data_IF_657264944794
#
_entry.id   IF_657264944794
#
_cell.length_a   1.000
_cell.length_b   1.000
_cell.length_c   1.000
_cell.angle_alpha   90.00
_cell.angle_beta   90.00
_cell.angle_gamma   90.00
#
_symmetry.space_group_name_H-M   'P 1'
#
loop_
_entity.id
_entity.type
_entity.pdbx_description
1 polymer ?
#
# COMPACT_ATOMS: atom_id res chain seq x y z
N UNK A 1 -0.04 31.95 -13.71
CA UNK A 1 0.62 30.88 -12.93
C UNK A 1 -0.76 29.61 -13.68
N UNK A 2 -0.57 28.36 -14.11
CA UNK A 2 -1.71 27.54 -14.61
C UNK A 2 -2.55 26.84 -13.16
N UNK A 3 -3.84 26.91 -12.94
CA UNK A 3 -4.22 26.21 -12.09
C UNK A 3 -4.42 24.68 -11.71
N UNK A 4 -2.73 24.52 -10.93
CA UNK A 4 -2.44 22.80 -11.08
C UNK A 4 -3.28 22.08 -10.23
N UNK A 5 -4.31 22.20 -9.98
CA UNK A 5 -5.36 21.78 -8.74
C UNK A 5 -6.93 22.12 -8.59
N UNK A 6 -7.14 22.10 -10.19
CA UNK A 6 -8.57 22.80 -10.33
C UNK A 6 -9.68 21.82 -10.99
N UNK A 7 -9.16 20.52 -11.11
CA UNK A 7 -9.80 19.78 -12.26
C UNK A 7 -11.24 19.07 -11.01
N UNK A 8 -11.96 19.58 -11.12
CA UNK A 8 -13.58 18.70 -10.33
C UNK A 8 -13.71 17.50 -10.76
N UNK A 9 -14.20 16.75 -9.58
CA UNK A 9 -15.12 14.95 -9.79
C UNK A 9 -15.37 15.18 -10.67
N UNK A 10 -16.69 15.99 -10.88
CA UNK A 10 -17.32 15.53 -12.48
C UNK A 10 -16.05 15.89 -13.69
N UNK A 11 -14.97 16.30 -13.82
CA UNK A 11 -14.44 16.30 -15.43
C UNK A 11 -13.59 14.47 -15.07
N UNK A 12 -13.53 14.17 -14.01
CA UNK A 12 -13.02 12.94 -13.90
C UNK A 12 -13.41 11.59 -13.96
N UNK A 13 -13.43 10.72 -15.03
CA UNK A 13 -14.00 9.39 -14.85
C UNK A 13 -13.58 9.07 -13.83
N UNK A 14 -12.36 8.60 -13.26
CA UNK A 14 -11.83 7.88 -12.21
C UNK A 14 -12.51 8.43 -10.83
N UNK A 15 -12.35 9.70 -10.76
CA UNK A 15 -12.75 10.51 -9.43
C UNK A 15 -14.44 10.42 -9.17
N UNK A 16 -15.28 10.31 -10.58
CA UNK A 16 -16.48 9.83 -10.22
C UNK A 16 -17.25 8.73 -9.81
N UNK A 17 -16.23 7.28 -10.52
CA UNK A 17 -16.35 5.73 -10.32
C UNK A 17 -16.14 5.90 -8.48
N UNK A 18 -14.81 6.49 -8.11
CA UNK A 18 -14.59 6.28 -6.96
C UNK A 18 -15.63 6.96 -5.78
N UNK A 19 -16.44 8.11 -6.13
CA UNK A 19 -17.35 8.99 -5.72
C UNK A 19 -18.61 7.98 -5.68
N UNK A 20 -19.08 7.57 -6.49
CA UNK A 20 -20.28 6.24 -6.52
C UNK A 20 -20.18 4.90 -6.19
N UNK A 21 -18.99 4.69 -5.80
CA UNK A 21 -18.41 3.61 -5.26
C UNK A 21 -18.55 3.85 -3.56
N UNK A 22 -17.96 4.76 -3.54
CA UNK A 22 -17.77 5.51 -1.99
C UNK A 22 -19.67 5.60 -1.97
N UNK A 23 -20.88 6.17 -1.93
CA UNK A 23 -22.24 6.18 -1.82
C UNK A 23 -22.74 4.69 -2.22
N UNK A 24 -22.41 3.85 -2.65
CA UNK A 24 -22.61 2.68 -3.35
C UNK A 24 -22.11 1.53 -3.69
N UNK A 25 -22.04 0.71 -2.46
CA UNK A 25 -20.61 -0.39 -2.92
C UNK A 25 -20.57 -1.38 -3.84
N UNK A 26 -21.19 -1.13 -4.98
CA UNK A 26 -20.80 -1.56 -6.35
C UNK A 26 -21.44 -2.91 -6.53
N UNK A 27 -21.19 -3.87 -7.56
CA UNK A 27 -21.41 -5.07 -7.82
C UNK A 27 -21.65 -6.10 -5.94
N UNK A 28 -22.12 -7.38 -6.45
CA UNK A 28 -21.97 -8.19 -5.10
C UNK A 28 -20.43 -8.72 -5.14
N UNK A 29 -19.61 -8.79 -6.06
CA UNK A 29 -18.16 -9.15 -5.96
C UNK A 29 -17.53 -8.47 -5.61
N UNK A 30 -18.03 -6.78 -5.52
CA UNK A 30 -17.08 -6.16 -4.67
C UNK A 30 -17.45 -5.74 -3.27
N UNK A 31 -19.08 -6.12 -2.98
CA UNK A 31 -19.12 -6.09 -1.81
C UNK A 31 -17.99 -7.35 -0.86
N UNK A 32 -18.67 -8.30 -1.59
CA UNK A 32 -17.69 -9.06 -1.38
C UNK A 32 -16.03 -9.47 -1.16
N UNK A 33 -15.63 -8.64 -1.71
CA UNK A 33 -14.28 -8.56 -1.90
C UNK A 33 -13.72 -6.95 -0.84
N UNK A 34 -14.27 -6.44 -0.39
CA UNK A 34 -14.24 -5.27 0.71
C UNK A 34 -14.60 -6.19 1.97
N UNK A 35 -15.23 -7.63 2.36
CA UNK A 35 -15.47 -8.18 3.22
C UNK A 35 -13.72 -8.64 3.34
N UNK A 36 -13.19 -8.20 4.62
CA UNK A 36 -11.69 -8.90 5.03
C UNK A 36 -11.55 -10.42 5.29
N UNK A 37 -12.33 -11.15 5.52
CA UNK A 37 -12.14 -12.41 5.25
C UNK A 37 -12.01 -12.79 3.57
N UNK A 38 -13.20 -12.82 3.29
CA UNK A 38 -13.55 -13.37 1.80
C UNK A 38 -12.32 -12.94 1.00
N UNK A 39 -11.73 -11.25 1.28
CA UNK A 39 -10.74 -10.68 0.39
C UNK A 39 -9.53 -11.91 0.66
N UNK A 40 -9.20 -11.86 1.63
CA UNK A 40 -7.70 -13.19 2.27
C UNK A 40 -8.19 -14.58 1.91
N UNK A 41 -9.34 -15.04 1.50
CA UNK A 41 -9.35 -16.24 0.58
C UNK A 41 -8.90 -16.05 -0.70
N UNK A 42 -9.46 -15.19 -1.35
CA UNK A 42 -8.89 -14.92 -2.83
C UNK A 42 -7.65 -14.69 -3.17
N UNK A 43 -7.27 -13.71 -2.12
CA UNK A 43 -5.87 -13.22 -2.21
C UNK A 43 -4.85 -14.75 -1.56
N UNK A 44 -5.21 -15.05 -1.18
CA UNK A 44 -4.97 -16.90 -0.92
C UNK A 44 -4.72 -17.80 -2.12
N UNK A 45 -5.95 -17.59 -2.69
CA UNK A 45 -5.92 -18.48 -3.99
C UNK A 45 -5.28 -17.92 -5.01
N UNK A 46 -5.02 -16.86 -5.29
CA UNK A 46 -4.28 -15.82 -6.19
C UNK A 46 -2.49 -16.52 -5.83
N UNK A 47 -2.47 -16.79 -4.69
CA UNK A 47 -1.14 -17.24 -4.22
C UNK A 47 -0.45 -15.85 -3.10
N UNK A 48 -0.95 -15.01 -3.32
CA UNK A 48 -0.04 -13.52 -2.49
C UNK A 48 -0.11 -14.36 -1.26
N UNK A 49 1.07 -13.61 -0.37
CA UNK A 49 1.29 -13.84 1.12
C UNK A 49 -0.09 -13.20 1.73
N UNK A 50 -0.76 -14.00 2.90
CA UNK A 50 -1.76 -12.93 3.57
C UNK A 50 -1.11 -13.00 5.36
N UNK A 51 -1.69 -12.33 6.03
CA UNK A 51 -1.68 -12.60 7.33
C UNK A 51 -2.36 -13.86 8.18
N UNK A 52 -1.65 -14.56 8.76
CA UNK A 52 -1.96 -16.08 9.36
C UNK A 52 -3.46 -15.29 10.61
N UNK A 53 -4.80 -15.90 10.73
CA UNK A 53 -5.28 -15.88 11.55
C UNK A 53 -5.29 -16.97 12.64
N UNK A 54 -5.29 -16.49 14.02
CA UNK A 54 -4.99 -17.32 14.68
C UNK A 54 -6.45 -17.81 15.42
N UNK A 55 -7.13 -16.64 15.78
CA UNK A 55 -8.42 -16.36 16.60
C UNK A 55 -9.64 -15.65 15.75
N UNK A 56 -10.70 -16.14 15.59
CA UNK A 56 -11.66 -15.62 15.43
C UNK A 56 -12.80 -15.24 16.67
N UNK A 57 -13.61 -14.61 17.22
CA UNK A 57 -14.54 -14.26 17.94
C UNK A 57 -15.35 -13.84 18.27
N UNK A 58 -16.63 -14.26 18.39
CA UNK A 58 -17.68 -13.59 18.22
C UNK A 58 -18.41 -12.55 19.12
N UNK A 59 -17.88 -12.62 20.04
CA UNK A 59 -17.76 -11.86 21.49
C UNK A 59 -16.06 -11.33 22.17
N UNK A 60 -16.14 -10.28 22.49
CA UNK A 60 -14.76 -9.30 22.41
C UNK A 60 -14.42 -9.73 24.21
N UNK A 61 -15.53 -10.20 24.71
CA UNK A 61 -15.32 -10.93 26.42
C UNK A 61 -14.89 -12.24 26.43
N UNK A 62 -14.40 -12.69 25.85
CA UNK A 62 -14.02 -13.56 25.44
C UNK A 62 -12.48 -14.23 25.05
N UNK A 63 -12.21 -12.75 24.77
CA UNK A 63 -10.64 -12.31 24.61
C UNK A 63 -9.78 -12.97 25.98
N UNK A 64 -8.66 -13.33 25.83
CA UNK A 64 -7.60 -13.60 26.77
C UNK A 64 -6.48 -13.11 26.61
N UNK A 65 -5.80 -12.71 27.70
CA UNK A 65 -3.88 -12.50 27.52
C UNK A 65 -2.89 -13.90 26.57
N UNK A 66 -3.87 -15.07 26.29
CA UNK A 66 -3.07 -16.17 26.14
C UNK A 66 -3.37 -15.63 24.64
N UNK A 67 -4.60 -15.67 24.16
CA UNK A 67 -5.04 -15.41 23.06
C UNK A 67 -4.21 -14.23 22.05
N UNK A 68 -3.67 -13.36 22.52
CA UNK A 68 -3.33 -11.81 22.16
C UNK A 68 -2.01 -12.63 22.29
N UNK A 69 -1.21 -13.04 22.80
CA UNK A 69 0.15 -13.60 22.84
C UNK A 69 0.99 -12.44 23.20
N UNK A 70 2.34 -12.48 22.15
CA UNK A 70 3.64 -11.89 22.76
C UNK A 70 3.41 -10.70 21.92
N UNK A 71 3.21 -10.77 20.40
CA UNK A 71 2.35 -9.70 19.44
C UNK A 71 1.49 -9.74 18.13
N UNK A 72 0.65 -8.99 18.87
CA UNK A 72 -0.41 -9.63 17.37
C UNK A 72 -1.01 -8.38 16.59
N UNK A 73 -2.23 -8.56 15.87
CA UNK A 73 -3.10 -7.66 15.12
C UNK A 73 -4.77 -7.80 15.49
N UNK A 74 -4.95 -7.39 16.57
CA UNK A 74 -6.64 -7.02 16.97
C UNK A 74 -7.98 -6.30 16.33
N UNK A 75 -8.57 -6.94 15.32
CA UNK A 75 -8.95 -5.97 14.13
C UNK A 75 -10.71 -6.37 14.52
N UNK A 76 -11.44 -5.52 14.38
CA UNK A 76 -12.66 -5.91 13.94
C UNK A 76 -13.20 -6.10 12.81
N UNK A 77 -13.95 -7.25 12.01
CA UNK A 77 -13.57 -7.59 10.94
C UNK A 77 -14.73 -6.54 10.18
N UNK A 78 -15.56 -5.85 10.77
CA UNK A 78 -16.61 -5.08 9.97
C UNK A 78 -16.64 -3.86 10.05
N UNK A 79 -15.23 -3.03 10.89
CA UNK A 79 -14.82 -2.05 11.01
C UNK A 79 -14.51 -1.64 9.59
N UNK A 80 -14.34 -0.25 9.59
CA UNK A 80 -13.71 0.24 7.93
C UNK A 80 -12.82 1.64 8.53
N UNK A 81 -11.45 1.61 7.81
CA UNK A 81 -10.69 2.74 8.36
C UNK A 81 -9.81 2.56 9.04
N UNK A 82 -9.21 1.63 9.59
CA UNK A 82 -9.02 1.37 10.45
C UNK A 82 -9.03 1.65 11.75
N UNK A 83 -10.65 2.09 11.79
CA UNK A 83 -11.52 1.88 13.13
C UNK A 83 -11.69 0.06 12.99
N UNK A 84 -11.17 0.18 14.79
CA UNK A 84 -11.23 -1.32 15.28
C UNK A 84 -10.09 -2.13 15.34
N UNK A 85 -8.89 -1.32 14.67
CA UNK A 85 -7.89 -2.16 14.50
C UNK A 85 -6.39 -1.91 15.45
N UNK A 86 -6.04 -2.28 16.14
CA UNK A 86 -5.24 -2.65 17.51
C UNK A 86 -3.83 -3.77 17.17
N UNK A 87 -2.40 -2.49 16.85
CA UNK A 87 -1.48 -3.53 16.58
C UNK A 87 -0.91 -3.58 17.76
N UNK A 88 -1.07 -4.92 18.60
CA UNK A 88 -0.67 -4.92 19.80
C UNK A 88 0.69 -5.45 20.31
N UNK A 89 1.52 -5.18 21.33
CA UNK A 89 2.90 -6.02 22.16
C UNK A 89 2.72 -6.44 23.47
N UNK A 90 3.19 -7.10 24.17
CA UNK A 90 2.91 -7.46 25.16
C UNK A 90 4.23 -6.33 26.13
N UNK A 91 4.06 -5.93 26.62
CA UNK A 91 4.55 -4.81 28.01
C UNK A 91 4.19 -5.15 29.53
N UNK A 92 3.96 -6.13 29.91
CA UNK A 92 3.61 -7.13 31.04
C UNK A 92 2.60 -7.65 31.25
N UNK A 93 2.12 -8.31 31.87
CA UNK A 93 1.45 -9.79 32.84
C UNK A 93 -0.23 -9.15 31.89
N UNK A 94 -0.35 -7.94 32.43
CA UNK A 94 -1.98 -7.68 31.48
C UNK A 94 -2.12 -6.05 30.76
N UNK A 95 -0.69 -5.78 30.30
CA UNK A 95 -0.06 -4.46 29.74
C UNK A 95 0.04 -4.69 28.10
N UNK A 96 -0.50 -4.02 27.54
CA UNK A 96 -0.20 -4.10 25.86
C UNK A 96 0.01 -2.88 25.25
N UNK A 97 1.29 -2.57 24.68
CA UNK A 97 1.63 -1.33 24.28
C UNK A 97 0.53 -0.97 22.54
N UNK A 98 -0.09 -0.69 22.28
CA UNK A 98 -0.68 -0.18 20.54
C UNK A 98 0.14 0.92 19.95
N UNK A 99 0.44 0.65 19.19
CA UNK A 99 1.02 1.15 17.97
C UNK A 99 0.82 2.15 17.31
N UNK A 100 -0.64 2.04 16.94
CA UNK A 100 -1.31 2.76 16.27
C UNK A 100 -1.90 4.86 16.92
N UNK A 101 -2.17 4.37 18.80
CA UNK A 101 -2.16 5.47 19.45
C UNK A 101 -0.67 5.82 20.38
N UNK A 102 -0.18 4.72 20.23
CA UNK A 102 1.03 4.61 21.01
C UNK A 102 0.93 4.95 22.69
N UNK A 103 0.05 3.97 22.94
CA UNK A 103 -0.08 3.86 24.31
C UNK A 103 -0.39 2.47 24.77
N UNK A 104 0.27 2.60 26.38
CA UNK A 104 -0.47 1.12 26.70
C UNK A 104 -1.81 1.07 27.28
N UNK A 105 -2.47 -0.13 27.35
CA UNK A 105 -3.53 -0.81 27.47
C UNK A 105 -3.40 -1.83 28.39
N UNK A 106 -4.48 -1.85 29.44
CA UNK A 106 -4.75 -3.17 30.18
C UNK A 106 -5.74 -4.23 29.31
N UNK A 107 -5.34 -5.37 29.38
CA UNK A 107 -6.68 -6.36 28.45
C UNK A 107 -8.36 -5.37 28.98
N UNK A 108 -8.51 -5.29 29.80
CA UNK A 108 -9.80 -4.82 30.48
C UNK A 108 -10.10 -3.74 29.39
N UNK A 109 -9.18 -2.63 29.69
CA UNK A 109 -8.94 -1.62 28.62
C UNK A 109 -9.09 -1.98 26.84
N UNK A 110 -8.78 -2.50 26.49
CA UNK A 110 -8.48 -3.17 24.74
C UNK A 110 -10.01 -3.94 24.78
N UNK A 111 -10.56 -4.59 25.72
CA UNK A 111 -12.18 -5.05 25.60
C UNK A 111 -13.35 -3.70 24.76
N UNK A 112 -13.04 -3.04 26.12
CA UNK A 112 -14.22 -2.15 26.56
C UNK A 112 -13.61 -0.95 25.14
N UNK A 113 -12.58 -0.91 24.27
CA UNK A 113 -12.26 0.06 23.17
C UNK A 113 -12.99 -0.50 22.22
N UNK A 114 -13.02 -1.84 22.01
CA UNK A 114 -13.01 -3.09 20.99
C UNK A 114 -15.01 -2.87 21.33
N UNK A 115 -15.13 -3.02 22.54
CA UNK A 115 -16.71 -2.90 22.37
C UNK A 115 -16.96 -1.56 22.21
N UNK A 116 -16.90 -0.82 22.60
CA UNK A 116 -16.97 0.79 21.95
C UNK A 116 -16.89 0.93 20.80
N UNK A 117 -16.50 0.62 19.88
CA UNK A 117 -16.28 0.55 19.25
C UNK A 117 -17.13 -0.21 17.81
N UNK A 118 -17.28 -1.96 18.28
CA UNK A 118 -18.75 -2.12 17.74
C UNK A 118 -20.14 -1.81 17.38
N UNK A 119 -20.28 -0.61 18.80
CA UNK A 119 -21.48 0.75 19.42
C UNK A 119 -21.42 1.43 17.98
N UNK A 120 -20.69 1.36 17.06
CA UNK A 120 -20.39 2.18 16.19
C UNK A 120 -21.18 1.80 14.85
N UNK A 121 -21.40 0.50 14.77
CA UNK A 121 -21.85 -0.59 13.63
C UNK A 121 -22.69 -1.20 13.66
N UNK A 122 -23.71 -1.71 12.92
CA UNK A 122 -25.30 -1.57 13.48
C UNK A 122 -25.27 -3.11 12.81
N UNK A 123 -23.88 -3.92 12.99
CA UNK A 123 -23.54 -5.17 12.46
C UNK A 123 -24.38 -6.56 12.90
N UNK A 124 -25.36 -7.22 12.52
CA UNK A 124 -26.05 -8.11 13.35
C UNK A 124 -25.34 -9.43 13.80
N UNK A 125 -24.00 -9.55 13.17
CA UNK A 125 -23.13 -10.63 13.62
C UNK A 125 -21.43 -9.71 14.09
N UNK A 126 -21.47 -9.72 15.23
CA UNK A 126 -20.05 -8.95 15.05
C UNK A 126 -18.73 -9.85 15.49
N UNK A 127 -17.90 -9.38 14.92
CA UNK A 127 -16.81 -10.40 14.52
C UNK A 127 -15.38 -10.30 14.90
N UNK A 128 -14.26 -10.16 15.84
CA UNK A 128 -12.45 -10.31 16.26
C UNK A 128 -11.73 -10.99 15.67
N UNK A 129 -11.32 -10.49 15.04
CA UNK A 129 -10.06 -11.47 14.20
C UNK A 129 -8.77 -11.28 14.92
N UNK A 130 -7.87 -12.71 15.59
CA UNK A 130 -6.65 -12.18 16.06
C UNK A 130 -5.56 -12.89 15.00
N UNK A 131 -4.66 -11.73 14.25
CA UNK A 131 -3.99 -12.15 13.63
C UNK A 131 -2.11 -11.69 14.10
N UNK A 132 -1.21 -12.68 13.45
CA UNK A 132 0.04 -12.69 13.29
C UNK A 132 0.36 -11.29 12.61
N UNK A 133 1.35 -10.33 13.82
CA UNK A 133 1.84 -9.17 13.67
C UNK A 133 3.06 -9.37 13.01
N UNK A 134 3.21 -8.97 11.75
CA UNK A 134 3.80 -9.01 10.83
C UNK A 134 5.45 -7.73 10.91
N UNK A 135 6.62 -8.29 10.69
CA UNK A 135 7.64 -7.88 11.35
C UNK A 135 8.28 -6.93 9.91
N UNK A 136 8.17 -5.46 9.90
CA UNK A 136 8.54 -4.91 8.78
C UNK A 136 9.95 -4.65 8.06
N UNK A 137 10.40 -4.32 6.82
CA UNK A 137 11.78 -4.79 6.16
C UNK A 137 12.65 -3.52 7.18
N UNK A 138 12.23 -2.41 7.49
CA UNK A 138 12.92 -1.32 8.39
C UNK A 138 13.10 -1.65 9.83
N UNK A 139 14.23 -1.61 10.33
CA UNK A 139 14.10 -2.27 11.68
C UNK A 139 14.29 -0.60 13.11
N UNK A 140 13.60 0.52 12.21
CA UNK A 140 13.40 1.69 13.34
C UNK A 140 11.81 1.68 12.82
N UNK A 141 10.96 0.98 12.13
CA UNK A 141 10.12 0.98 12.37
C UNK A 141 9.57 0.01 12.81
N UNK A 142 8.74 0.10 13.46
CA UNK A 142 7.75 -1.59 14.70
C UNK A 142 6.47 -1.78 13.39
N UNK A 143 5.73 -0.54 12.86
CA UNK A 143 4.95 -1.21 11.99
C UNK A 143 5.17 -1.07 10.56
N UNK A 144 5.05 -2.27 9.86
CA UNK A 144 5.07 -2.49 8.51
C UNK A 144 4.55 -1.02 7.54
N UNK A 145 5.59 -0.89 7.08
CA UNK A 145 4.96 0.02 5.58
C UNK A 145 4.09 0.33 4.57
N UNK A 146 2.92 0.46 4.90
CA UNK A 146 1.25 0.15 4.46
C UNK A 146 1.30 0.91 2.96
N UNK A 147 1.63 0.19 1.61
CA UNK A 147 1.67 0.59 0.56
C UNK A 147 0.33 0.31 -0.39
N UNK A 148 -0.16 1.23 -1.03
CA UNK A 148 -1.66 1.37 -1.10
C UNK A 148 -1.67 1.79 -2.90
N UNK A 149 -2.12 -0.21 -3.61
CA UNK A 149 -1.80 0.20 -5.34
C UNK A 149 -2.97 0.92 -5.72
N UNK A 150 -3.20 1.66 -6.43
CA UNK A 150 -4.43 2.43 -7.25
C UNK A 150 -3.45 1.78 -8.70
N UNK A 151 -5.23 0.79 -9.13
CA UNK A 151 -4.23 -0.28 -10.23
C UNK A 151 -5.84 -0.16 -10.88
N UNK A 152 -5.79 -0.07 -12.28
CA UNK A 152 -6.64 -0.17 -13.37
C UNK A 152 -6.39 -1.14 -14.03
N UNK A 153 -7.07 -2.04 -13.49
CA UNK A 153 -7.25 -3.38 -14.38
C UNK A 153 -5.56 -4.18 -14.99
N UNK A 154 -4.95 -4.26 -14.13
CA UNK A 154 -3.03 -4.45 -14.05
C UNK A 154 -2.44 -3.59 -14.84
N UNK A 155 -3.10 -2.02 -15.12
CA UNK A 155 -1.95 -0.75 -14.65
C UNK A 155 -1.94 -0.34 -13.54
N UNK A 156 -0.41 -0.46 -12.53
CA UNK A 156 -0.38 0.25 -11.50
C UNK A 156 0.02 2.02 -12.41
N UNK A 157 -1.50 2.85 -11.48
CA UNK A 157 -1.09 4.32 -12.03
C UNK A 157 -0.39 4.93 -10.65
N UNK A 158 -0.95 4.82 -9.37
CA UNK A 158 -0.47 5.55 -8.10
C UNK A 158 0.29 4.49 -7.20
N UNK A 159 0.75 4.95 -6.40
CA UNK A 159 1.55 4.48 -4.98
C UNK A 159 1.50 5.18 -4.19
N UNK A 160 0.85 4.64 -3.16
CA UNK A 160 0.22 5.75 -1.88
C UNK A 160 1.04 4.88 -0.43
N UNK A 161 2.24 5.13 -0.64
CA UNK A 161 3.09 4.88 1.04
C UNK A 161 2.52 5.45 2.30
N UNK A 162 2.10 4.76 2.95
CA UNK A 162 1.70 5.28 5.01
C UNK A 162 2.24 4.62 5.44
N UNK A 163 3.27 5.27 6.14
CA UNK A 163 4.34 5.06 7.67
C UNK A 163 2.90 5.28 8.79
N UNK A 164 3.21 4.10 9.46
CA UNK A 164 2.04 4.31 10.67
C UNK A 164 2.95 4.30 11.83
N UNK A 165 4.07 4.82 11.87
CA UNK A 165 4.69 4.97 13.09
C UNK A 165 5.05 6.26 13.85
N UNK A 166 4.32 7.04 13.31
CA UNK A 166 3.27 7.94 14.00
C UNK A 166 2.46 8.67 13.78
N UNK A 167 2.02 9.91 14.61
CA UNK A 167 0.70 10.43 14.15
C UNK A 167 0.40 11.93 14.52
N UNK A 168 -0.04 12.33 13.79
CA UNK A 168 -0.51 11.69 12.24
C UNK A 168 0.36 11.11 11.45
N UNK A 169 -0.23 9.77 10.70
CA UNK A 169 0.33 8.99 10.32
C UNK A 169 1.36 9.77 8.66
N UNK A 170 2.71 9.36 8.13
CA UNK A 170 3.32 10.20 7.42
C UNK A 170 3.38 9.26 6.14
N UNK A 171 3.42 10.43 4.94
CA UNK A 171 2.56 9.45 3.57
C UNK A 171 4.14 10.05 2.30
N UNK A 172 3.70 9.25 1.34
CA UNK A 172 4.55 9.48 0.52
C UNK A 172 4.64 8.79 -0.87
N UNK A 173 4.40 9.61 -2.17
CA UNK A 173 3.60 9.26 -3.43
C UNK A 173 4.38 8.57 -3.93
N UNK A 174 4.32 7.48 -5.49
CA UNK A 174 5.23 7.43 -6.20
C UNK A 174 3.61 7.08 -7.61
N UNK A 175 4.51 7.52 -8.58
CA UNK A 175 3.42 7.06 -10.05
C UNK A 175 3.72 4.97 -9.90
N UNK A 176 3.35 5.01 -11.23
CA UNK A 176 2.98 2.99 -11.60
C UNK A 176 4.01 2.36 -11.24
N UNK A 177 5.89 3.60 -11.37
CA UNK A 177 7.10 2.88 -11.62
C UNK A 177 7.54 2.76 -10.10
N UNK A 178 7.26 3.09 -9.31
CA UNK A 178 8.07 3.77 -8.09
C UNK A 178 8.92 5.00 -7.87
N UNK A 179 8.55 5.81 -9.52
CA UNK A 179 9.25 6.93 -9.11
C UNK A 179 8.42 8.37 -8.16
N UNK A 180 9.36 8.67 -6.85
CA UNK A 180 8.39 9.55 -6.02
C UNK A 180 7.41 11.28 -6.83
N UNK A 181 7.02 11.32 -6.36
CA UNK A 181 6.31 12.56 -6.90
C UNK A 181 6.32 14.05 -5.80
N UNK A 182 6.52 14.82 -6.35
CA UNK A 182 6.71 15.78 -5.45
C UNK A 182 5.71 16.52 -4.72
N UNK A 183 5.94 16.66 -3.45
CA UNK A 183 4.62 17.51 -3.12
C UNK A 183 4.68 19.28 -3.25
N UNK A 184 3.66 19.86 -3.74
CA UNK A 184 3.35 21.24 -4.13
C UNK A 184 3.79 21.19 -5.68
N UNK A 185 3.88 20.37 -6.16
CA UNK A 185 3.59 19.93 -7.80
C UNK A 185 2.82 18.82 -8.39
N UNK A 186 2.96 17.97 -7.71
CA UNK A 186 2.57 16.63 -7.95
C UNK A 186 1.12 16.09 -7.39
N UNK A 187 0.93 16.25 -6.16
CA UNK A 187 0.54 16.50 -5.49
C UNK A 187 0.17 17.95 -4.15
N UNK A 188 -0.88 17.81 -2.90
CA UNK A 188 -0.48 18.41 -1.93
C UNK A 188 -1.11 17.55 -0.80
N UNK A 189 -1.25 17.57 0.46
CA UNK A 189 -1.56 17.21 1.59
C UNK A 189 -2.48 18.11 2.34
N UNK A 190 -3.57 17.13 2.77
CA UNK A 190 -4.88 18.14 3.86
C UNK A 190 -3.68 18.33 5.48
N UNK A 191 -3.50 19.56 5.24
CA UNK A 191 -2.94 19.98 6.77
C UNK A 191 -3.78 19.40 8.09
N UNK A 192 -2.83 18.90 9.23
CA UNK A 192 -3.17 18.14 10.09
C UNK A 192 -4.04 16.84 10.13
N UNK A 193 -4.40 15.93 8.63
CA UNK A 193 -4.71 14.93 8.59
C UNK A 193 -3.95 13.77 8.30
N UNK A 194 -2.52 14.06 7.60
CA UNK A 194 -1.24 13.28 7.22
C UNK A 194 -0.21 14.36 6.97
N UNK A 195 1.02 13.85 7.41
CA UNK A 195 2.44 14.77 7.04
C UNK A 195 3.07 13.66 5.91
N UNK A 196 3.93 14.91 5.36
CA UNK A 196 5.25 14.14 4.60
C UNK A 196 5.91 13.30 5.04
N UNK A 197 6.28 12.14 4.39
CA UNK A 197 6.89 10.94 4.36
C UNK A 197 8.49 10.79 3.95
N UNK A 198 9.64 10.97 4.20
CA UNK A 198 10.70 10.13 3.49
C UNK A 198 9.79 8.96 2.24
N UNK A 199 10.33 8.90 0.85
CA UNK A 199 9.89 8.44 0.51
C UNK A 199 11.02 7.20 0.33
N UNK A 200 10.24 5.93 0.49
CA UNK A 200 10.88 4.51 0.78
C UNK A 200 10.52 3.79 -0.75
N UNK A 201 11.40 3.50 -1.49
CA UNK A 201 10.77 2.20 -2.27
C UNK A 201 11.52 0.83 -1.81
N UNK A 202 10.46 -0.34 -1.47
CA UNK A 202 10.52 -1.28 -0.70
C UNK A 202 11.39 -2.49 -1.34
N UNK A 203 12.61 -3.00 -0.98
CA UNK A 203 13.52 -4.11 -1.44
C UNK A 203 12.77 -4.66 -2.40
N UNK A 204 11.34 -5.13 -2.97
CA UNK A 204 10.93 -5.79 -3.33
C UNK A 204 9.69 -5.36 -4.28
N UNK A 205 10.23 -3.91 -4.29
CA UNK A 205 9.05 -2.80 -5.41
C UNK A 205 8.69 -3.72 -6.50
N UNK A 206 9.32 -4.14 -7.33
CA UNK A 206 8.82 -5.20 -8.29
C UNK A 206 7.47 -6.67 -7.97
N UNK A 207 8.11 -7.61 -6.81
CA UNK A 207 6.74 -8.51 -6.21
C UNK A 207 5.66 -7.45 -5.90
N UNK A 208 5.87 -6.16 -5.24
CA UNK A 208 4.43 -5.31 -4.80
C UNK A 208 3.86 -5.09 -6.38
N UNK A 209 4.87 -4.46 -7.60
CA UNK A 209 3.93 -4.27 -8.53
C UNK A 209 3.02 -5.27 -8.98
N UNK A 210 3.62 -6.48 -9.35
CA UNK A 210 3.26 -7.97 -9.64
C UNK A 210 2.05 -8.47 -9.19
N UNK A 211 1.89 -8.31 -7.41
CA UNK A 211 1.34 -8.78 -6.99
C UNK A 211 -0.29 -7.97 -7.17
N UNK A 212 -0.01 -6.32 -7.33
CA UNK A 212 -1.39 -5.47 -7.05
C UNK A 212 -1.59 -5.55 -8.51
N UNK A 213 -0.88 -6.03 -9.85
CA UNK A 213 -1.43 -6.51 -10.52
C UNK A 213 -2.24 -7.27 -10.89
N UNK A 214 -1.62 -8.82 -10.87
CA UNK A 214 -2.58 -9.66 -10.63
C UNK A 214 -4.12 -9.88 -9.49
N UNK A 215 -3.62 -9.07 -8.47
CA UNK A 215 -4.86 -8.93 -7.20
C UNK A 215 -5.98 -8.15 -8.16
N UNK A 216 -5.48 -6.89 -8.93
CA UNK A 216 -6.82 -6.07 -10.13
C UNK A 216 -7.81 -6.96 -10.49
N UNK A 217 -7.15 -8.12 -11.05
CA UNK A 217 -7.73 -8.74 -12.29
C UNK A 217 -8.74 -9.55 -11.48
N UNK A 218 -8.56 -10.32 -10.48
CA UNK A 218 -9.97 -10.79 -9.86
C UNK A 218 -11.13 -10.12 -9.76
N UNK A 219 -10.92 -8.47 -9.98
CA UNK A 219 -12.50 -8.04 -9.90
C UNK A 219 -12.96 -7.27 -11.23
N UNK A 220 -14.42 -7.20 -10.99
CA UNK A 220 -15.29 -6.61 -11.80
C UNK A 220 -14.82 -5.12 -11.79
N UNK A 221 -13.74 -4.44 -11.84
CA UNK A 221 -14.02 -3.22 -11.32
C UNK A 221 -12.94 -2.11 -12.67
N UNK A 222 -13.52 -1.61 -13.04
CA UNK A 222 -11.86 -0.85 -13.80
C UNK A 222 -10.90 -0.18 -12.72
N UNK A 223 -11.24 0.17 -11.50
CA UNK A 223 -10.28 0.71 -10.37
C UNK A 223 -10.45 -0.22 -9.21
N UNK A 224 -9.26 -0.71 -8.53
CA UNK A 224 -9.23 -0.92 -7.14
C UNK A 224 -7.77 -0.55 -6.69
N UNK A 225 -7.76 -0.15 -5.50
CA UNK A 225 -6.71 0.25 -4.49
C UNK A 225 -6.45 -1.26 -4.21
N UNK A 226 -5.33 -1.39 -4.18
CA UNK A 226 -4.62 -3.19 -3.48
C UNK A 226 -4.20 -2.43 -2.21
N UNK A 227 -4.03 -2.49 -0.68
CA UNK A 227 -2.87 -2.85 -0.11
C UNK A 227 -2.03 -3.98 -0.16
N UNK A 228 -0.94 -3.82 0.39
CA UNK A 228 0.39 -4.20 0.68
C UNK A 228 1.31 -3.85 1.67
N UNK A 229 1.43 -5.24 2.95
CA UNK A 229 2.71 -4.18 3.31
C UNK A 229 3.96 -5.01 3.08
N UNK A 230 4.57 -3.75 3.26
CA UNK A 230 6.17 -4.43 3.41
C UNK A 230 7.11 -4.94 4.84
N UNK A 231 6.72 -5.88 4.60
CA UNK A 231 7.28 -7.00 5.40
C UNK A 231 8.81 -7.90 4.78
N UNK A 232 9.18 -8.58 6.41
CA UNK A 232 10.57 -8.94 6.03
C UNK A 232 10.35 -9.96 5.05
N UNK A 233 9.22 -10.75 4.82
CA UNK A 233 8.83 -12.33 3.96
C UNK A 233 8.45 -12.14 2.84
N UNK A 234 7.67 -10.96 2.50
CA UNK A 234 7.00 -10.62 1.40
C UNK A 234 6.14 -8.79 1.35
N UNK A 235 5.68 -8.44 0.30
CA UNK A 235 4.68 -7.73 0.38
C UNK A 235 3.47 -9.08 0.90
N UNK A 236 2.42 -8.37 1.30
CA UNK A 236 1.74 -9.52 2.65
C UNK A 236 0.81 -8.41 2.28
N UNK A 237 -0.58 -9.11 1.30
CA UNK A 237 -1.98 -8.10 1.53
C UNK A 237 -2.56 -8.07 2.73
N UNK A 238 -3.41 -6.86 2.81
CA UNK A 238 -3.99 -6.42 3.26
C UNK A 238 -5.30 -5.84 3.27
N UNK A 239 -5.69 -5.68 1.97
CA UNK A 239 -7.78 -4.92 1.51
C UNK A 239 -6.88 -4.85 0.36
N UNK A 240 -8.44 -5.20 -0.16
CA UNK A 240 -8.94 -4.34 -1.38
C UNK A 240 -10.07 -3.10 -0.85
N UNK A 241 -9.49 -2.32 -1.64
CA UNK A 241 -10.45 -1.10 -1.40
C UNK A 241 -10.68 -0.06 -3.01
N UNK A 242 -12.14 -0.28 -3.19
CA UNK A 242 -13.41 0.18 -3.94
C UNK A 242 -13.34 1.65 -4.30
N UNK A 243 -13.55 2.27 -2.82
CA UNK A 243 -13.96 3.80 -2.68
C UNK A 243 -12.93 3.84 -1.37
N UNK A 244 -11.24 4.15 -1.88
CA UNK A 244 -10.58 5.01 -1.33
C UNK A 244 -10.94 6.01 -0.31
N UNK A 245 -10.61 6.35 0.73
CA UNK A 245 -11.21 7.44 1.85
C UNK A 245 -10.17 8.23 1.85
N UNK A 246 -9.28 8.52 1.58
CA UNK A 246 -8.32 9.03 1.35
C UNK A 246 -8.43 10.46 0.25
N UNK A 247 -9.01 9.57 -1.55
CA UNK A 247 -8.94 10.48 -2.03
C UNK A 247 -10.65 11.43 -1.46
N UNK A 248 -11.80 10.40 -1.49
CA UNK A 248 -13.08 10.73 -1.01
C UNK A 248 -13.12 12.54 -0.08
N UNK A 249 -12.01 11.91 0.97
CA UNK A 249 -11.91 13.17 2.10
C UNK A 249 -10.75 13.83 2.35
N UNK A 250 -10.20 13.69 0.83
CA UNK A 250 -9.68 15.10 0.51
C UNK A 250 -7.85 14.81 1.49
N UNK A 251 -7.69 13.64 1.71
CA UNK A 251 -6.10 13.57 2.61
C UNK A 251 -5.35 14.36 1.25
N UNK A 252 -5.67 14.49 0.42
CA UNK A 252 -5.10 14.73 -0.40
C UNK A 252 -5.36 15.23 -2.06
N UNK A 253 -4.80 15.74 -2.60
CA UNK A 253 -4.95 16.36 -4.28
C UNK A 253 -4.32 16.09 -5.14
N UNK A 254 -4.21 15.34 -5.93
CA UNK A 254 -3.50 15.70 -7.24
C UNK A 254 -3.91 16.68 -8.11
N UNK A 255 -2.63 17.00 -8.73
CA UNK A 255 -2.28 17.80 -9.87
C UNK A 255 -3.40 17.51 -11.00
N UNK A 256 -3.66 18.67 -11.54
CA UNK A 256 -4.89 17.88 -13.07
C UNK A 256 -4.13 17.08 -13.80
N UNK A 257 -2.39 17.58 -14.31
CA UNK A 257 -2.18 16.51 -15.15
C UNK A 257 -1.97 15.32 -14.91
N UNK A 258 -2.11 14.71 -13.39
CA UNK A 258 -1.83 13.93 -12.57
C UNK A 258 -2.93 12.78 -12.76
N UNK A 259 -4.18 13.99 -12.56
CA UNK A 259 -5.46 13.18 -12.80
C UNK A 259 -5.93 12.74 -13.72
N UNK A 260 -5.54 13.75 -14.89
CA UNK A 260 -6.00 13.27 -16.75
C UNK A 260 -4.97 11.68 -16.80
N UNK A 261 -3.68 11.73 -16.44
CA UNK A 261 -3.50 10.48 -16.43
C UNK A 261 -4.03 9.41 -15.78
N UNK A 262 -4.56 9.25 -14.91
CA UNK A 262 -4.90 8.40 -14.22
C UNK A 262 -6.89 8.05 -14.58
N UNK A 263 -7.29 9.13 -15.64
CA UNK A 263 -8.42 9.21 -16.09
C UNK A 263 -8.36 8.32 -17.29
N UNK A 264 -6.48 8.41 -17.96
CA UNK A 264 -6.04 7.61 -19.44
C UNK A 264 -6.57 6.25 -18.98
N UNK A 265 -5.73 5.48 -17.88
CA UNK A 265 -5.91 4.36 -17.26
C UNK A 265 -6.88 3.92 -16.37
N UNK A 266 -8.18 4.64 -16.17
CA UNK A 266 -9.56 4.12 -16.22
C UNK A 266 -9.92 3.65 -17.11
N UNK A 267 -9.88 4.33 -18.15
CA UNK A 267 -10.96 4.31 -19.43
C UNK A 267 -9.82 3.13 -20.09
N UNK A 268 -8.50 3.61 -20.38
CA UNK A 268 -8.40 1.93 -20.57
C UNK A 268 -8.78 0.47 -20.01
N UNK A 269 -8.93 0.91 -18.26
CA UNK A 269 -9.39 -0.22 -17.87
C UNK A 269 -10.77 -0.74 -17.81
N UNK A 270 -11.77 0.04 -18.43
CA UNK A 270 -13.11 -0.37 -18.59
C UNK A 270 -13.15 -1.08 -19.97
N UNK A 271 -12.22 -1.06 -20.99
CA UNK A 271 -11.60 -1.52 -21.80
C UNK A 271 -11.67 -3.18 -21.25
N UNK A 272 -10.50 -3.55 -20.93
CA UNK A 272 -9.85 -4.39 -20.51
C UNK A 272 -10.61 -5.25 -19.35
N UNK A 273 -11.95 -5.07 -18.82
CA UNK A 273 -12.75 -5.82 -17.88
C UNK A 273 -13.34 -7.24 -18.37
N UNK A 274 -12.82 -7.92 -17.99
CA UNK A 274 -13.70 -9.48 -18.73
C UNK A 274 -12.91 -10.03 -19.54
N UNK A 275 -12.22 -9.37 -20.04
CA UNK A 275 -10.86 -9.96 -21.06
C UNK A 275 -10.06 -11.06 -20.35
N UNK A 276 -10.11 -12.33 -21.16
CA UNK A 276 -9.13 -13.71 -20.66
C UNK A 276 -7.41 -13.18 -20.83
N UNK A 277 -6.26 -14.00 -19.81
CA UNK A 277 -5.53 -13.71 -20.47
C UNK A 277 -4.47 -12.32 -19.61
N UNK A 278 -3.29 -12.57 -19.97
CA UNK A 278 -2.73 -11.18 -19.76
C UNK A 278 -2.89 -9.53 -20.11
N UNK A 279 -3.26 -9.09 -19.69
CA UNK A 279 -3.99 -7.85 -20.04
C UNK A 279 -2.85 -7.22 -20.95
N UNK A 280 -3.07 -6.39 -22.41
CA UNK A 280 -2.59 -5.50 -22.74
C UNK A 280 -2.73 -4.66 -22.71
N UNK A 281 -1.45 -3.97 -21.79
CA UNK A 281 -0.71 -2.48 -21.26
C UNK A 281 -0.72 -1.18 -22.47
N UNK A 282 0.00 -2.02 -23.92
CA UNK A 282 0.62 -1.28 -24.80
C UNK A 282 -0.34 0.17 -25.00
N UNK A 283 -2.14 -0.36 -24.44
CA UNK A 283 -2.97 0.78 -24.91
C UNK A 283 -3.18 1.88 -24.41
N UNK A 284 -2.16 2.20 -23.35
CA UNK A 284 -2.41 3.02 -22.74
C UNK A 284 -1.25 3.76 -23.32
N UNK A 285 -1.79 4.97 -23.15
CA UNK A 285 -1.30 5.98 -24.53
C UNK A 285 0.49 6.13 -24.35
N UNK A 286 1.18 6.47 -25.13
CA UNK A 286 2.65 7.06 -25.11
C UNK A 286 3.13 5.83 -23.90
N UNK A 287 4.21 4.72 -24.22
CA UNK A 287 4.89 4.27 -23.01
C UNK A 287 5.72 4.65 -22.07
N UNK A 288 5.20 4.87 -21.26
CA UNK A 288 5.76 5.74 -20.04
C UNK A 288 6.95 4.53 -19.37
N UNK A 289 7.38 5.27 -18.54
CA UNK A 289 8.22 4.52 -17.75
C UNK A 289 7.13 3.38 -16.58
N UNK A 290 6.39 4.41 -16.54
CA UNK A 290 5.14 3.49 -15.13
C UNK A 290 4.64 2.42 -16.24
N UNK A 291 4.07 2.53 -17.67
CA UNK A 291 3.65 1.71 -18.77
C UNK A 291 4.90 0.22 -18.94
N UNK A 292 6.21 0.84 -19.40
CA UNK A 292 6.81 -0.19 -19.64
C UNK A 292 7.19 -1.20 -18.04
N UNK A 293 7.67 -0.98 -17.06
CA UNK A 293 7.55 -1.25 -15.65
C UNK A 293 6.42 -2.58 -15.75
N UNK A 294 5.59 -1.88 -15.58
CA UNK A 294 4.31 -2.53 -15.62
C UNK A 294 4.06 -3.88 -16.50
N UNK A 295 4.70 -3.52 -17.67
CA UNK A 295 4.41 -4.56 -18.82
C UNK A 295 5.93 -5.69 -17.92
N UNK A 296 6.67 -5.34 -17.79
CA UNK A 296 8.25 -6.19 -17.57
C UNK A 296 7.97 -6.56 -16.46
N UNK A 297 7.14 -5.83 -15.57
CA UNK A 297 6.54 -6.72 -14.15
C UNK A 297 5.90 -8.58 -14.53
N UNK A 298 4.48 -7.97 -15.62
CA UNK A 298 3.87 -9.24 -15.77
C UNK A 298 4.59 -9.93 -16.71
N UNK A 299 5.20 -9.83 -17.52
CA UNK A 299 5.87 -11.05 -18.64
C UNK A 299 6.95 -11.47 -17.73
N UNK A 300 7.87 -10.92 -16.99
CA UNK A 300 8.88 -11.52 -16.07
C UNK A 300 8.85 -12.62 -15.13
N UNK A 301 7.40 -12.47 -14.73
CA UNK A 301 6.74 -13.58 -13.53
C UNK A 301 7.25 -13.38 -12.08
N UNK A 302 7.08 -13.92 -11.27
CA UNK A 302 7.24 -14.17 -9.95
C UNK A 302 8.37 -14.29 -9.84
N UNK A 303 9.26 -15.29 -10.17
CA UNK A 303 10.13 -16.13 -9.39
C UNK A 303 11.31 -15.62 -10.25
N UNK A 304 11.32 -14.79 -11.46
CA UNK A 304 12.68 -14.04 -12.22
C UNK A 304 12.35 -12.67 -11.40
N UNK A 305 11.32 -12.10 -11.04
CA UNK A 305 10.97 -10.71 -10.25
C UNK A 305 11.81 -10.92 -8.89
N UNK A 306 11.52 -12.34 -7.98
CA UNK A 306 12.41 -12.33 -6.94
C UNK A 306 14.13 -12.75 -7.11
N UNK A 307 14.59 -12.72 -8.16
CA UNK A 307 15.96 -12.81 -7.99
C UNK A 307 16.74 -11.19 -8.50
N UNK A 308 15.22 -10.14 -9.20
CA UNK A 308 16.10 -8.79 -9.27
C UNK A 308 16.28 -8.85 -7.86
N UNK A 309 16.45 -8.82 -6.48
CA UNK A 309 16.56 -8.32 -5.26
C UNK A 309 18.23 -9.15 -5.33
N UNK A 310 18.96 -8.12 -6.03
CA UNK A 310 20.83 -8.23 -5.96
C UNK A 310 21.21 -7.51 -4.86
N UNK A 311 20.47 -6.87 -3.95
CA UNK A 311 20.75 -5.84 -2.82
C UNK A 311 20.16 -7.05 -1.48
N UNK A 312 21.28 -7.60 -1.24
CA UNK A 312 21.04 -8.21 0.49
C UNK A 312 20.37 -7.56 1.16
N UNK A 313 19.69 -8.31 1.72
CA UNK A 313 18.19 -7.76 2.93
C UNK A 313 18.82 -7.17 4.05
N UNK A 314 20.03 -7.06 4.71
CA UNK A 314 20.68 -6.22 5.55
C UNK A 314 21.38 -5.27 4.97
N UNK A 315 21.52 -5.23 4.00
CA UNK A 315 22.27 -4.12 2.90
C UNK A 315 21.33 -3.02 3.25
N UNK A 316 20.38 -3.56 2.34
CA UNK A 316 19.19 -2.68 1.56
C UNK A 316 18.13 -2.08 2.69
N UNK A 317 18.41 -3.05 4.21
CA UNK A 317 17.44 -2.69 5.74
C UNK A 317 18.59 -1.04 6.39
N UNK A 318 19.65 -1.43 6.09
CA UNK A 318 20.68 -0.33 6.86
C UNK A 318 20.36 0.64 5.58
N UNK A 319 20.81 0.87 4.44
CA UNK A 319 20.72 1.95 3.73
C UNK A 319 19.77 2.67 3.68
N UNK A 320 18.35 1.94 2.97
CA UNK A 320 17.10 2.52 3.48
C UNK A 320 16.37 3.10 4.69
N UNK A 321 16.96 2.48 5.88
CA UNK A 321 16.63 3.11 7.45
C UNK A 321 17.76 4.95 7.50
N UNK A 322 18.90 4.55 6.60
CA UNK A 322 19.20 5.66 6.62
C UNK A 322 18.29 6.81 5.99
N UNK A 323 17.93 6.38 4.98
CA UNK A 323 17.06 7.04 4.07
C UNK A 323 16.06 7.97 5.05
N UNK A 324 15.34 6.74 5.42
CA UNK A 324 14.20 7.14 6.42
C UNK A 324 14.61 7.89 7.43
N UNK A 325 15.32 7.96 8.10
CA UNK A 325 15.68 8.80 9.04
C UNK A 325 16.44 10.62 9.04
N UNK A 326 16.23 10.84 7.57
CA UNK A 326 16.50 11.84 6.77
C UNK A 326 17.47 12.01 5.83
N UNK A 327 18.26 10.97 6.03
CA UNK A 327 19.94 10.88 5.21
C UNK A 327 19.21 10.65 4.10
N UNK A 328 19.98 11.87 3.21
CA UNK A 328 20.21 12.10 1.47
C UNK A 328 21.07 10.36 0.70
N UNK A 329 22.10 10.23 1.71
CA UNK A 329 23.19 9.25 1.60
C UNK A 329 22.70 7.97 1.26
N UNK A 330 21.53 7.81 2.10
CA UNK A 330 20.57 6.35 2.19
C UNK A 330 20.46 6.29 0.45
N UNK A 331 19.57 7.18 0.28
CA UNK A 331 18.85 7.06 -0.57
C UNK A 331 20.23 7.05 -2.58
N UNK A 332 21.02 7.88 -2.08
CA UNK A 332 22.40 7.91 -3.12
C UNK A 332 22.83 6.13 -3.07
N UNK A 333 23.05 5.80 -1.87
CA UNK A 333 23.92 4.24 -2.18
C UNK A 333 22.85 3.29 -2.52
N UNK A 334 21.80 3.08 -2.17
CA UNK A 334 20.72 2.22 -2.93
C UNK A 334 20.63 2.50 -4.81
N UNK A 335 20.52 4.00 -5.07
CA UNK A 335 20.56 4.62 -6.46
C UNK A 335 22.01 3.64 -7.29
N UNK A 336 23.45 3.69 -6.46
CA UNK A 336 24.65 3.13 -6.63
C UNK A 336 24.49 1.87 -6.94
N UNK A 337 24.48 1.23 -5.85
CA UNK A 337 23.79 -0.57 -6.04
C UNK A 337 23.01 -0.89 -6.98
N UNK A 338 22.35 -0.13 -7.87
CA UNK A 338 20.92 -0.71 -8.54
C UNK A 338 21.54 -0.87 -9.44
N UNK A 339 21.92 0.82 -10.12
CA UNK A 339 23.23 1.30 -11.02
C UNK A 339 24.51 0.17 -11.58
N UNK A 340 25.19 -0.53 -10.36
CA UNK A 340 26.43 -1.58 -10.26
C UNK A 340 25.46 -2.31 -10.60
N UNK A 341 24.59 -3.32 -10.08
CA UNK A 341 24.00 -4.54 -10.76
C UNK A 341 23.41 -4.57 -12.00
N UNK A 342 22.86 -3.63 -12.22
CA UNK A 342 22.38 -3.46 -14.11
C UNK A 342 23.32 -3.60 -14.88
N UNK A 343 24.57 -2.61 -14.75
CA UNK A 343 25.66 -3.22 -15.79
C UNK A 343 26.51 -4.74 -15.80
N UNK A 344 26.10 -5.40 -14.52
CA UNK A 344 26.63 -6.70 -14.59
C UNK A 344 25.41 -7.70 -14.89
N UNK A 345 24.08 -7.53 -14.91
CA UNK A 345 23.20 -8.00 -15.33
C UNK A 345 23.38 -8.29 -16.98
N UNK A 346 23.00 -9.78 -17.31
CA UNK A 346 22.81 -10.04 -18.67
C UNK A 346 21.41 -9.87 -19.27
N UNK A 347 20.73 -10.35 -18.91
CA UNK A 347 18.78 -10.19 -18.80
C UNK A 347 19.23 -8.48 -19.69
N UNK A 348 18.35 -8.33 -20.66
CA UNK A 348 18.15 -6.45 -20.83
C UNK A 348 16.83 -6.47 -20.15
N UNK A 349 15.92 -7.50 -19.80
CA UNK A 349 14.98 -6.67 -19.67
C UNK A 349 15.33 -6.65 -17.43
N UNK A 350 16.25 -7.47 -16.93
CA UNK A 350 16.29 -7.45 -15.69
C UNK A 350 17.42 -5.66 -15.46
N UNK A 351 19.17 -5.64 -16.62
CA UNK A 351 19.20 -4.73 -16.55
C UNK A 351 17.74 -3.40 -16.45
N UNK A 352 17.12 -3.58 -17.38
CA UNK A 352 16.40 -1.68 -18.02
C UNK A 352 15.42 -1.91 -16.29
N UNK A 353 14.67 -2.71 -15.78
CA UNK A 353 14.22 -2.48 -14.19
C UNK A 353 15.22 -2.15 -13.04
N UNK A 354 16.78 -2.57 -13.19
CA UNK A 354 17.28 -2.17 -12.04
C UNK A 354 17.65 -1.02 -12.80
N UNK A 355 18.58 -0.14 -14.05
CA UNK A 355 18.12 1.14 -14.40
C UNK A 355 17.47 1.95 -13.79
N UNK A 356 15.74 1.87 -13.78
CA UNK A 356 14.82 2.55 -13.25
C UNK A 356 14.65 2.37 -11.92
N UNK A 357 14.69 1.47 -11.43
CA UNK A 357 15.06 1.42 -9.79
C UNK A 357 16.26 2.37 -9.26
N UNK A 358 17.29 2.22 -9.83
CA UNK A 358 18.67 3.57 -9.41
C UNK A 358 17.95 4.59 -9.75
N UNK A 359 17.89 5.52 -10.85
CA UNK A 359 17.08 6.40 -11.07
C UNK A 359 15.78 6.79 -10.29
N UNK A 360 14.92 5.99 -9.82
CA UNK A 360 13.78 6.46 -8.80
C UNK A 360 14.33 6.98 -7.30
N UNK A 361 15.69 6.05 -6.71
CA UNK A 361 16.28 5.84 -6.10
C UNK A 361 17.17 7.83 -5.55
N UNK A 362 17.28 7.88 -6.98
CA UNK A 362 17.95 9.12 -7.24
C UNK A 362 17.45 10.15 -6.93
N UNK A 363 16.04 10.31 -7.53
CA UNK A 363 14.62 11.18 -7.56
C UNK A 363 14.71 11.08 -5.95
N UNK A 364 14.48 10.23 -4.84
CA UNK A 364 14.42 9.95 -3.69
C UNK A 364 15.46 10.77 -2.83
N UNK A 365 16.49 11.17 -3.43
CA UNK A 365 17.85 11.24 -2.84
C UNK A 365 17.48 13.11 -3.14
N UNK A 366 17.51 13.86 -4.50
CA UNK A 366 16.83 14.83 -4.77
C UNK A 366 15.99 15.21 -3.90
N UNK A 367 14.73 14.77 -3.03
CA UNK A 367 13.67 15.50 -2.38
C UNK A 367 14.11 15.11 -1.31
N UNK A 368 14.78 14.60 -0.92
CA UNK A 368 15.29 14.47 0.59
C UNK A 368 16.38 15.85 0.63
N UNK A 369 17.48 16.05 0.01
CA UNK A 369 18.57 17.25 0.10
C UNK A 369 17.84 18.91 0.12
N UNK A 370 16.85 18.43 -0.30
CA UNK A 370 15.95 19.83 -0.36
C UNK A 370 14.88 19.93 1.08
N UNK A 371 15.29 18.91 2.01
CA UNK A 371 14.44 18.57 3.45
C UNK A 371 15.54 18.86 4.54
N UNK A 372 17.14 19.25 3.66
CA UNK A 372 17.91 19.27 4.78
C UNK A 372 18.16 20.59 5.12
N UNK A 373 17.37 21.52 4.47
CA UNK A 373 18.00 23.02 4.85
C UNK A 373 16.62 23.48 5.35
#
# INVERSE_FOLDING_TARGET
MSNKYTKQRADSPFLTFVAKEFQKRGTELRIKLSDKVHAAEVAKKVGVPVSEREHVLDDIQNLTSEMLGERCVLKFARGWSAQGVMLLKKDGEDKYFEYLSLTTFSLAEIKQKQAAIRERFSSKEPAWIIESFKQGTLPSAAVPFDYKFYVFQGQVGLIFQIDRNANPPRVAMFDGSFKPLTLGEDYKLREGSVQPATPIIPARAMEFVWWAQLLSRETDSPFVSVDLFDTTEGPVFGEYTFSPGAVQKHMFTLSDKFIEELDGYFLDAEKRIGSPGLPDLRNAREETAAVKLNIWALTAGLNKLKELQLIDKETFSRLANVAYMGGSKGAWRLAEHYQINAKLEKSVVKRELLMQLGKNWERCRELLKGSDA
#
